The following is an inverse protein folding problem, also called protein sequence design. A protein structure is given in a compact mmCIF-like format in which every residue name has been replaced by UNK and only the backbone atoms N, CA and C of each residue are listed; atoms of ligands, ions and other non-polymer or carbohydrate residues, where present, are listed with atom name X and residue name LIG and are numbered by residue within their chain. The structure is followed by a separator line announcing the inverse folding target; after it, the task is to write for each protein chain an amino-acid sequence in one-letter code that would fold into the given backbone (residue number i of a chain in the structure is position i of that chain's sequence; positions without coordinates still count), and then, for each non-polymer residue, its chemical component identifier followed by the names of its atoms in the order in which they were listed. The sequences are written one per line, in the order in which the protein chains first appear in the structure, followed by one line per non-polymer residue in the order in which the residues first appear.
data_IF_215574329995
#
_entry.id   IF_215574329995
#
_cell.length_a   1.000
_cell.length_b   1.000
_cell.length_c   1.000
_cell.angle_alpha   90.00
_cell.angle_beta   90.00
_cell.angle_gamma   90.00
#
_symmetry.space_group_name_H-M   'P 1'
#
loop_
_entity.id
_entity.type
_entity.pdbx_description
1 polymer ?
#
# COMPACT_ATOMS: atom_id res chain seq x y z
N UNK A 1 -15.94 -29.60 -48.91
CA UNK A 1 -14.72 -29.03 -49.88
C UNK A 1 -13.51 -29.00 -49.13
N UNK A 2 -12.39 -30.04 -49.11
CA UNK A 2 -11.50 -30.41 -50.27
C UNK A 2 -10.68 -29.56 -50.35
N UNK A 3 -9.07 -29.66 -50.56
CA UNK A 3 -7.95 -30.95 -50.79
C UNK A 3 -7.21 -30.85 -50.04
N UNK A 4 -6.01 -31.18 -49.00
CA UNK A 4 -5.45 -32.55 -49.90
C UNK A 4 -3.79 -32.15 -51.05
N UNK A 5 -3.16 -32.22 -50.63
CA UNK A 5 -1.79 -33.38 -51.24
C UNK A 5 -0.85 -32.47 -51.75
N UNK A 6 0.59 -32.85 -51.00
CA UNK A 6 1.12 -34.55 -50.44
C UNK A 6 2.69 -33.92 -50.55
N UNK A 7 3.56 -34.86 -49.97
CA UNK A 7 5.02 -34.98 -50.40
C UNK A 7 5.65 -36.52 -49.35
N UNK A 8 5.24 -37.62 -49.75
CA UNK A 8 6.38 -39.06 -48.58
C UNK A 8 7.50 -38.97 -49.86
N UNK A 9 8.32 -39.58 -49.55
CA UNK A 9 8.12 -40.79 -49.93
C UNK A 9 8.62 -41.92 -48.87
N UNK A 10 8.80 -42.89 -49.61
CA UNK A 10 8.18 -44.24 -48.42
C UNK A 10 9.47 -45.27 -48.67
N UNK A 11 10.18 -45.77 -48.31
CA UNK A 11 10.19 -47.70 -47.62
C UNK A 11 11.50 -47.63 -46.80
N UNK A 12 11.52 -49.33 -46.27
CA UNK A 12 11.00 -50.20 -45.75
C UNK A 12 10.55 -51.11 -44.89
N UNK A 13 9.34 -51.86 -44.92
CA UNK A 13 9.19 -52.16 -43.67
C UNK A 13 10.22 -53.28 -43.20
N UNK A 14 9.99 -54.40 -42.22
CA UNK A 14 10.10 -55.64 -41.73
C UNK A 14 9.52 -56.14 -40.15
N UNK A 15 8.68 -56.78 -40.28
CA UNK A 15 8.38 -57.87 -39.21
C UNK A 15 7.29 -57.30 -38.05
N UNK A 16 6.04 -57.45 -38.71
CA UNK A 16 4.62 -57.65 -37.25
C UNK A 16 5.05 -58.75 -36.56
N UNK A 17 4.47 -58.48 -35.29
CA UNK A 17 3.52 -59.59 -34.76
C UNK A 17 2.85 -59.05 -33.79
N UNK A 18 1.31 -58.63 -33.69
CA UNK A 18 0.87 -58.24 -32.57
C UNK A 18 0.96 -59.38 -31.63
N UNK A 19 1.27 -59.04 -30.46
CA UNK A 19 0.87 -60.29 -29.10
C UNK A 19 -0.33 -59.91 -28.48
N UNK A 20 -1.30 -60.25 -28.91
CA UNK A 20 -2.87 -60.02 -28.14
C UNK A 20 -2.13 -61.53 -26.83
N UNK A 21 -2.77 -60.74 -25.96
CA UNK A 21 -2.83 -61.38 -24.29
C UNK A 21 -3.78 -62.23 -24.59
N UNK A 22 -3.70 -63.22 -24.42
CA UNK A 22 -4.55 -64.73 -23.99
C UNK A 22 -4.66 -64.65 -22.58
N UNK A 23 -5.53 -64.10 -21.81
CA UNK A 23 -5.75 -64.89 -20.67
C UNK A 23 -5.61 -65.99 -19.74
N UNK A 24 -4.32 -66.83 -19.57
CA UNK A 24 -3.85 -68.30 -19.25
C UNK A 24 -3.96 -67.82 -17.24
N UNK A 25 -5.30 -68.38 -16.94
CA UNK A 25 -5.31 -69.02 -15.54
C UNK A 25 -4.26 -70.48 -15.58
N UNK A 26 -4.21 -70.73 -14.45
CA UNK A 26 -3.59 -72.30 -14.18
C UNK A 26 -2.29 -72.62 -13.94
N UNK A 27 -1.10 -72.94 -12.80
CA UNK A 27 -0.57 -73.54 -12.10
C UNK A 27 0.80 -73.55 -12.61
N UNK A 28 1.15 -73.51 -11.62
CA UNK A 28 2.81 -74.27 -11.01
C UNK A 28 4.10 -73.67 -10.96
N UNK A 29 4.87 -73.15 -10.23
CA UNK A 29 6.31 -73.45 -9.88
C UNK A 29 7.51 -73.63 -10.66
N UNK A 30 8.34 -72.40 -10.51
CA UNK A 30 9.55 -72.94 -10.17
C UNK A 30 10.09 -71.41 -9.89
N UNK A 31 11.01 -71.30 -8.24
CA UNK A 31 11.44 -70.73 -7.82
C UNK A 31 13.04 -70.21 -8.55
N UNK A 32 13.10 -69.18 -8.97
CA UNK A 32 14.55 -68.94 -9.19
C UNK A 32 14.75 -67.01 -8.57
N UNK A 33 15.31 -67.52 -7.14
CA UNK A 33 16.17 -66.35 -6.50
C UNK A 33 16.58 -65.46 -7.85
N UNK A 34 16.17 -63.98 -8.01
CA UNK A 34 16.94 -63.02 -8.14
C UNK A 34 15.81 -61.74 -6.67
N UNK A 35 16.69 -61.91 -6.04
CA UNK A 35 16.76 -60.80 -4.83
C UNK A 35 16.83 -60.13 -6.07
N UNK A 36 15.98 -59.14 -6.30
CA UNK A 36 16.23 -57.30 -6.64
C UNK A 36 16.42 -57.32 -5.13
N UNK A 37 17.79 -56.67 -4.68
CA UNK A 37 17.67 -55.62 -3.61
C UNK A 37 16.77 -54.61 -4.03
N UNK A 38 15.57 -54.80 -3.54
CA UNK A 38 15.07 -53.28 -3.21
C UNK A 38 16.40 -52.73 -1.96
N UNK A 39 16.96 -51.76 -3.16
CA UNK A 39 17.05 -50.88 -2.46
C UNK A 39 16.26 -49.70 -1.61
N UNK A 40 16.09 -50.57 0.01
CA UNK A 40 16.18 -49.74 0.76
C UNK A 40 16.75 -48.21 1.25
N UNK A 41 16.55 -47.31 -0.27
CA UNK A 41 17.19 -46.47 -0.59
C UNK A 41 16.34 -45.37 0.40
N UNK A 42 16.80 -45.04 1.69
CA UNK A 42 15.97 -44.04 2.37
C UNK A 42 15.17 -43.06 1.66
N UNK A 43 13.83 -43.11 1.83
CA UNK A 43 13.52 -42.33 1.37
C UNK A 43 13.64 -41.17 2.00
N UNK A 44 14.33 -39.87 1.07
CA UNK A 44 14.99 -38.92 2.17
C UNK A 44 13.39 -37.93 1.76
N UNK A 45 13.31 -38.08 3.51
CA UNK A 45 11.99 -37.10 4.09
C UNK A 45 12.58 -36.18 3.79
N UNK A 46 12.17 -35.18 2.25
CA UNK A 46 12.33 -33.92 1.72
C UNK A 46 11.14 -33.27 2.01
N UNK A 47 12.02 -31.94 2.15
CA UNK A 47 10.55 -30.88 2.71
C UNK A 47 9.32 -31.40 1.94
N UNK A 48 9.07 -31.56 0.22
CA UNK A 48 7.69 -31.83 -0.06
C UNK A 48 6.90 -32.89 0.06
N UNK A 49 7.38 -33.67 1.25
CA UNK A 49 6.33 -34.63 1.88
C UNK A 49 5.70 -33.94 3.56
N UNK A 50 6.17 -32.58 3.68
CA UNK A 50 5.28 -32.03 4.58
C UNK A 50 3.88 -31.97 4.15
N UNK A 51 3.01 -31.62 5.40
CA UNK A 51 1.39 -30.99 4.82
C UNK A 51 1.95 -29.35 4.31
N UNK A 52 1.07 -29.09 3.57
CA UNK A 52 1.48 -27.68 2.73
C UNK A 52 1.12 -26.63 3.83
N UNK A 53 1.01 -26.71 5.09
CA UNK A 53 0.56 -25.88 5.95
C UNK A 53 1.40 -25.83 6.97
N UNK A 54 2.74 -26.97 6.80
CA UNK A 54 4.05 -26.86 7.83
C UNK A 54 4.86 -26.27 6.87
N UNK A 55 4.61 -26.55 5.29
CA UNK A 55 5.99 -25.39 4.55
C UNK A 55 5.52 -24.49 4.31
N UNK A 56 4.27 -23.77 4.40
CA UNK A 56 4.26 -22.57 4.56
C UNK A 56 4.55 -21.55 5.88
N UNK A 57 4.56 -22.15 6.84
CA UNK A 57 5.04 -21.92 8.19
C UNK A 57 6.73 -22.13 7.86
N UNK A 58 7.16 -22.71 7.70
CA UNK A 58 8.43 -22.89 7.77
C UNK A 58 9.14 -21.32 6.26
N UNK A 59 8.15 -21.25 5.50
CA UNK A 59 8.41 -20.42 4.25
C UNK A 59 8.44 -18.82 5.09
N UNK A 60 7.38 -18.96 6.26
CA UNK A 60 7.35 -17.34 6.70
C UNK A 60 8.33 -17.50 7.52
N UNK A 61 8.51 -18.27 8.57
CA UNK A 61 9.60 -18.07 9.52
C UNK A 61 11.01 -17.79 9.07
N UNK A 62 11.05 -18.65 8.03
CA UNK A 62 12.85 -18.38 7.52
C UNK A 62 13.04 -17.43 6.56
N UNK A 63 11.85 -16.37 6.25
CA UNK A 63 11.88 -15.17 5.51
C UNK A 63 12.44 -15.72 4.26
N UNK A 64 13.08 -16.49 3.78
CA UNK A 64 13.26 -16.61 2.66
C UNK A 64 12.65 -16.75 0.84
N UNK A 65 12.76 -15.57 0.44
CA UNK A 65 11.69 -15.75 -0.71
C UNK A 65 12.49 -16.37 -2.11
N UNK A 66 13.44 -16.58 -1.97
CA UNK A 66 14.38 -18.12 -3.30
C UNK A 66 13.72 -19.19 -2.89
N UNK A 67 13.01 -19.40 -2.08
CA UNK A 67 11.83 -20.83 -1.92
C UNK A 67 10.84 -20.60 -2.88
N UNK A 68 10.14 -19.55 -2.54
CA UNK A 68 9.18 -19.49 -3.67
C UNK A 68 9.77 -20.18 -5.16
N UNK A 69 10.67 -19.72 -5.91
CA UNK A 69 11.57 -19.99 -6.87
C UNK A 69 12.40 -21.52 -7.26
N UNK A 70 12.38 -22.35 -6.21
CA UNK A 70 12.83 -23.51 -5.90
C UNK A 70 12.41 -24.47 -7.20
N UNK A 71 10.91 -24.64 -7.03
CA UNK A 71 10.04 -25.56 -7.95
C UNK A 71 8.68 -25.52 -8.34
N UNK A 72 8.16 -25.72 -9.27
CA UNK A 72 6.38 -25.80 -9.52
C UNK A 72 5.83 -26.00 -8.06
N UNK A 73 6.12 -26.80 -7.55
CA UNK A 73 5.45 -27.05 -6.15
C UNK A 73 5.61 -26.43 -5.05
N UNK A 74 6.63 -25.55 -4.65
CA UNK A 74 6.83 -24.57 -4.16
C UNK A 74 5.98 -23.57 -4.39
N UNK A 75 6.26 -22.82 -5.69
CA UNK A 75 5.27 -22.46 -6.83
C UNK A 75 4.22 -21.66 -6.07
N UNK A 76 3.34 -23.26 -6.48
CA UNK A 76 1.98 -23.27 -6.57
C UNK A 76 1.27 -23.09 -4.94
N UNK A 77 2.32 -23.68 -4.02
CA UNK A 77 2.29 -23.42 -2.56
C UNK A 77 2.16 -22.20 -1.99
N UNK A 78 3.32 -21.48 -2.34
CA UNK A 78 3.41 -20.22 -1.48
C UNK A 78 3.21 -19.00 -2.56
N UNK A 79 1.99 -19.16 -3.40
CA UNK A 79 1.05 -18.06 -4.26
C UNK A 79 0.44 -17.25 -3.30
N UNK A 80 0.80 -16.02 -3.10
CA UNK A 80 0.00 -15.15 -1.95
C UNK A 80 -1.40 -15.60 -1.93
N UNK A 81 -2.01 -16.34 -0.81
CA UNK A 81 -3.29 -16.37 -0.67
C UNK A 81 -3.45 -15.63 0.51
N UNK A 82 -4.91 -15.01 1.02
CA UNK A 82 -5.21 -14.26 2.08
C UNK A 82 -4.80 -14.94 3.20
N UNK A 83 -4.93 -16.29 3.32
CA UNK A 83 -4.34 -16.96 4.74
C UNK A 83 -2.87 -16.77 4.39
N UNK A 84 -1.84 -16.88 3.54
CA UNK A 84 -0.41 -16.81 3.99
C UNK A 84 -0.50 -15.26 4.53
N UNK A 85 -1.13 -14.58 3.61
CA UNK A 85 -0.50 -13.24 3.66
C UNK A 85 -0.99 -12.69 5.22
N UNK A 86 -2.13 -13.30 5.53
CA UNK A 86 -2.44 -13.09 7.23
C UNK A 86 -1.33 -13.51 8.05
N UNK A 87 -0.98 -14.57 8.10
CA UNK A 87 -0.25 -15.57 8.90
C UNK A 87 1.51 -14.91 8.43
N UNK A 88 1.47 -13.67 7.80
CA UNK A 88 2.82 -13.45 7.65
C UNK A 88 3.02 -12.21 8.07
N UNK A 89 1.52 -11.52 8.10
CA UNK A 89 1.74 -10.57 8.59
C UNK A 89 1.97 -10.12 10.02
N UNK A 90 0.93 -11.34 10.63
CA UNK A 90 0.90 -11.48 11.95
C UNK A 90 2.20 -12.18 12.64
N UNK A 91 2.74 -12.58 11.78
CA UNK A 91 3.88 -13.13 12.34
C UNK A 91 5.45 -12.32 12.41
N UNK A 92 5.32 -11.87 11.28
CA UNK A 92 6.61 -11.12 11.06
C UNK A 92 6.51 -9.66 11.40
N UNK A 93 4.97 -9.00 11.57
CA UNK A 93 5.06 -7.67 11.24
C UNK A 93 4.18 -7.32 12.49
N UNK A 94 3.78 -8.41 13.63
CA UNK A 94 2.75 -8.09 14.56
C UNK A 94 3.61 -8.58 15.60
N UNK A 95 3.80 -7.65 16.94
CA UNK A 95 4.72 -8.17 17.81
C UNK A 95 3.94 -7.21 19.37
N UNK A 96 4.27 -8.94 20.23
CA UNK A 96 3.70 -8.77 21.47
C UNK A 96 4.96 -8.76 22.28
N UNK A 97 4.55 -7.33 23.04
CA UNK A 97 5.51 -6.91 23.88
C UNK A 97 5.69 -7.91 25.51
N UNK A 98 4.56 -8.21 25.69
CA UNK A 98 4.55 -9.30 26.29
C UNK A 98 4.84 -10.89 26.60
N UNK A 99 5.15 -11.03 25.52
CA UNK A 99 6.01 -12.57 25.06
C UNK A 99 7.68 -11.92 25.54
N UNK A 100 8.02 -10.85 26.07
CA UNK A 100 9.36 -10.35 25.96
C UNK A 100 9.52 -9.80 27.62
N UNK A 101 8.68 -10.23 27.97
CA UNK A 101 8.42 -9.65 29.55
C UNK A 101 8.71 -8.02 29.54
N UNK A 102 8.28 -7.09 28.64
CA UNK A 102 7.76 -5.81 28.69
C UNK A 102 6.36 -5.80 28.69
N UNK A 103 6.05 -5.38 30.00
CA UNK A 103 4.50 -4.31 30.68
C UNK A 103 4.44 -3.24 29.93
N UNK A 104 3.89 -2.69 29.01
CA UNK A 104 3.31 -1.81 28.31
C UNK A 104 1.82 -1.33 29.22
N UNK A 105 1.78 0.05 29.84
CA UNK A 105 -0.02 0.09 30.13
C UNK A 105 -0.03 0.86 29.18
N UNK A 106 -1.52 0.43 28.20
CA UNK A 106 -2.36 1.87 28.07
C UNK A 106 -2.82 3.00 29.13
N UNK A 107 -2.40 3.94 29.37
CA UNK A 107 -3.31 4.82 30.37
C UNK A 107 -4.09 5.07 29.69
N UNK A 108 -5.35 4.75 30.03
CA UNK A 108 -6.56 5.47 29.69
C UNK A 108 -7.54 5.87 30.57
N UNK A 109 -8.00 7.03 30.66
CA UNK A 109 -8.28 7.87 31.28
C UNK A 109 -9.98 7.56 31.45
N UNK A 110 -10.41 6.20 31.56
CA UNK A 110 -11.70 6.00 31.55
C UNK A 110 -11.87 4.46 32.09
N UNK A 111 -12.83 4.65 33.47
CA UNK A 111 -12.91 3.62 34.36
C UNK A 111 -13.47 2.49 34.00
N UNK A 112 -13.54 1.83 32.93
CA UNK A 112 -14.65 0.73 32.40
C UNK A 112 -14.23 -0.27 31.18
N UNK A 113 -12.66 -0.60 31.33
CA UNK A 113 -12.19 -1.80 30.96
C UNK A 113 -11.32 -2.62 31.55
N UNK A 114 -12.25 -3.83 31.02
CA UNK A 114 -11.37 -5.14 32.11
C UNK A 114 -9.53 -5.39 31.85
N UNK A 115 -9.27 -5.18 33.28
CA UNK A 115 -7.75 -5.86 33.66
C UNK A 115 -7.04 -7.00 32.52
N UNK A 116 -6.14 -6.28 31.51
CA UNK A 116 -5.64 -7.54 30.59
C UNK A 116 -6.03 -7.25 29.13
N UNK A 117 -6.28 -6.15 28.73
CA UNK A 117 -6.20 -5.67 27.13
C UNK A 117 -4.57 -6.01 26.67
N UNK A 118 -4.48 -6.90 25.72
CA UNK A 118 -3.11 -7.58 25.03
C UNK A 118 -2.65 -6.31 24.18
N UNK A 119 -1.64 -5.65 24.47
CA UNK A 119 -0.85 -4.58 23.89
C UNK A 119 -0.29 -5.67 22.67
N UNK A 120 -0.63 -4.94 21.48
CA UNK A 120 -0.37 -5.61 20.09
C UNK A 120 0.43 -4.54 19.39
N UNK A 121 1.38 -4.57 19.04
CA UNK A 121 2.70 -3.57 17.85
C UNK A 121 2.81 -4.09 16.65
N UNK A 122 2.21 -3.32 15.91
CA UNK A 122 2.53 -3.23 14.46
C UNK A 122 4.02 -2.24 13.99
N UNK A 123 4.46 -2.69 12.98
CA UNK A 123 5.69 -2.05 12.80
C UNK A 123 5.09 -1.71 11.39
N UNK A 124 6.10 -0.30 10.72
CA UNK A 124 5.50 0.43 10.23
C UNK A 124 6.08 0.00 8.68
N UNK A 125 6.80 -1.52 8.64
CA UNK A 125 7.72 -1.65 7.81
C UNK A 125 6.62 -2.54 6.41
N UNK A 126 5.76 -3.19 6.79
CA UNK A 126 4.56 -3.86 6.72
C UNK A 126 3.70 -2.91 4.89
N UNK A 127 4.12 -1.53 5.50
CA UNK A 127 3.92 -0.70 4.10
C UNK A 127 4.50 -1.00 3.58
N UNK A 128 6.03 -1.46 2.92
CA UNK A 128 6.93 -1.62 1.89
C UNK A 128 6.48 -2.48 1.07
N UNK A 129 5.11 -3.29 1.18
CA UNK A 129 4.69 -4.64 0.68
C UNK A 129 3.85 -4.27 -0.15
N UNK A 130 3.25 -4.17 -1.30
CA UNK A 130 1.75 -4.13 -1.89
C UNK A 130 1.45 -5.01 -1.94
N UNK A 131 1.69 -6.34 -1.47
CA UNK A 131 1.13 -7.52 -1.12
C UNK A 131 0.24 -6.95 0.05
N UNK A 132 1.24 -6.80 1.57
CA UNK A 132 0.37 -6.59 2.57
C UNK A 132 -0.58 -5.23 2.98
N UNK A 133 -0.16 -4.06 2.33
CA UNK A 133 -1.07 -2.82 1.61
C UNK A 133 -2.66 -3.77 1.23
N UNK A 134 -2.62 -4.17 -0.05
CA UNK A 134 -3.86 -4.98 -0.57
C UNK A 134 -4.52 -5.55 0.43
N UNK A 135 -3.88 -6.66 1.59
CA UNK A 135 -4.25 -7.53 2.60
C UNK A 135 -5.05 -6.60 3.24
N UNK A 136 -4.43 -5.85 3.75
CA UNK A 136 -4.79 -4.85 5.10
C UNK A 136 -6.17 -3.81 4.65
N UNK A 137 -5.98 -2.99 3.14
CA UNK A 137 -7.16 -2.70 2.78
C UNK A 137 -8.60 -3.19 2.36
N UNK A 138 -8.19 -4.56 2.27
CA UNK A 138 -9.13 -5.20 2.04
C UNK A 138 -10.04 -5.98 3.68
N UNK A 139 -9.09 -6.13 5.25
CA UNK A 139 -9.41 -6.34 6.22
C UNK A 139 -9.06 -5.47 7.01
N UNK A 140 -9.69 -4.21 7.00
CA UNK A 140 -9.33 -3.35 8.23
C UNK A 140 -10.04 -3.50 9.01
N UNK A 141 -10.16 -4.47 9.93
CA UNK A 141 -10.44 -4.99 11.24
C UNK A 141 -9.38 -5.22 11.95
N UNK A 142 -8.55 -5.57 10.96
CA UNK A 142 -7.54 -5.77 11.90
C UNK A 142 -6.57 -4.80 12.50
N UNK A 143 -6.71 -3.60 11.79
CA UNK A 143 -6.16 -2.49 12.47
C UNK A 143 -6.74 -2.06 14.23
N UNK A 144 -8.22 -2.57 14.45
CA UNK A 144 -9.31 -2.45 15.72
C UNK A 144 -8.38 -3.12 17.13
N UNK A 145 -7.37 -4.22 16.37
CA UNK A 145 -6.37 -5.40 16.74
C UNK A 145 -5.71 -4.80 17.69
N UNK A 146 -4.75 -3.58 16.76
CA UNK A 146 -3.66 -3.26 16.39
C UNK A 146 -3.66 -1.76 17.46
N UNK A 147 -2.81 -1.86 18.38
CA UNK A 147 -2.71 -0.81 19.88
C UNK A 147 -2.17 0.67 19.14
N UNK A 148 -0.69 0.25 18.88
CA UNK A 148 0.06 1.13 18.12
C UNK A 148 0.88 0.79 16.65
N UNK A 149 1.67 1.33 16.00
CA UNK A 149 2.54 1.01 15.12
C UNK A 149 4.14 1.83 16.00
N UNK A 150 4.73 0.70 15.64
CA UNK A 150 6.14 0.91 16.19
C UNK A 150 7.52 1.31 15.01
N UNK A 151 8.00 2.01 15.23
CA UNK A 151 8.83 2.56 14.28
C UNK A 151 10.20 1.43 14.20
N UNK A 152 10.50 1.40 12.72
CA UNK A 152 11.60 0.15 12.52
C UNK A 152 13.10 -0.10 13.41
N UNK A 153 13.49 1.26 13.66
CA UNK A 153 14.76 1.94 14.23
C UNK A 153 14.40 0.48 15.82
N UNK A 154 13.35 1.63 16.20
CA UNK A 154 13.37 1.14 17.92
C UNK A 154 13.02 -0.22 17.78
N UNK A 155 12.55 -1.10 17.25
CA UNK A 155 12.22 -2.35 16.99
C UNK A 155 13.35 -2.90 16.67
N UNK A 156 14.24 -2.64 15.84
CA UNK A 156 15.32 -3.29 15.08
C UNK A 156 16.43 -3.01 16.49
N UNK A 157 16.38 -2.28 17.39
CA UNK A 157 17.36 -1.65 18.61
C UNK A 157 17.08 -2.65 19.39
N UNK A 158 15.78 -3.13 20.02
CA UNK A 158 15.13 -3.76 20.69
C UNK A 158 16.02 -5.15 20.55
N UNK A 159 15.69 -5.69 19.12
CA UNK A 159 16.28 -7.22 18.31
C UNK A 159 18.04 -7.17 18.49
N UNK A 160 18.44 -6.19 18.37
CA UNK A 160 19.87 -6.20 18.38
C UNK A 160 20.98 -5.90 19.49
N UNK A 161 19.97 -5.19 20.46
CA UNK A 161 20.91 -4.68 22.13
C UNK A 161 19.87 -5.16 22.96
N UNK A 162 18.79 -5.86 22.85
CA UNK A 162 17.80 -6.41 24.13
C UNK A 162 17.35 -5.05 24.93
N UNK A 163 17.97 -4.02 24.50
CA UNK A 163 17.28 -3.12 25.77
C UNK A 163 15.84 -2.83 25.59
N UNK A 164 15.31 -3.01 26.44
CA UNK A 164 13.90 -3.35 26.28
C UNK A 164 13.39 -1.90 26.43
N UNK A 165 14.04 -0.73 27.63
CA UNK A 165 14.05 0.98 27.68
C UNK A 165 13.69 1.52 26.83
N UNK A 166 14.34 1.40 25.26
CA UNK A 166 13.92 1.88 24.27
C UNK A 166 12.66 1.92 24.21
N UNK A 167 12.24 0.79 24.06
CA UNK A 167 10.74 0.58 23.83
C UNK A 167 9.52 1.34 24.29
N UNK A 168 10.02 1.08 26.00
CA UNK A 168 9.29 1.75 26.88
C UNK A 168 9.46 3.30 27.12
N UNK A 169 10.67 3.60 26.67
CA UNK A 169 10.31 5.60 26.26
C UNK A 169 9.88 5.74 25.04
N UNK A 170 9.92 5.41 24.28
CA UNK A 170 9.09 4.89 22.77
C UNK A 170 7.56 5.26 23.22
N UNK A 171 7.43 3.86 23.87
CA UNK A 171 5.81 4.18 23.90
C UNK A 171 5.00 5.06 25.05
N UNK A 172 5.71 5.47 25.98
CA UNK A 172 5.53 7.10 27.24
C UNK A 172 5.53 8.36 26.27
N UNK A 173 6.10 7.94 24.90
CA UNK A 173 5.89 9.50 24.16
C UNK A 173 4.49 9.52 23.42
N UNK A 174 3.86 10.08 23.63
CA UNK A 174 2.85 10.57 23.56
C UNK A 174 2.38 11.62 22.12
N UNK A 175 2.51 11.15 20.92
CA UNK A 175 2.12 11.38 19.68
C UNK A 175 1.73 10.25 18.57
N UNK A 176 1.18 10.81 17.56
CA UNK A 176 0.95 10.24 16.48
C UNK A 176 2.29 10.08 15.45
N UNK A 177 2.57 8.79 14.79
CA UNK A 177 3.57 8.76 14.26
C UNK A 177 3.26 9.86 12.47
N UNK A 178 4.42 9.64 11.96
CA UNK A 178 4.38 10.46 10.71
C UNK A 178 3.73 9.07 9.63
N UNK A 179 3.23 9.52 8.85
CA UNK A 179 2.65 8.93 7.68
C UNK A 179 3.92 8.05 7.04
N UNK A 180 4.47 6.87 6.78
CA UNK A 180 5.24 6.17 6.21
C UNK A 180 5.45 6.70 4.36
N UNK A 181 6.71 7.14 4.32
CA UNK A 181 7.01 7.66 3.17
C UNK A 181 6.71 6.85 2.02
N UNK A 182 6.04 5.37 2.11
CA UNK A 182 5.88 5.18 0.67
C UNK A 182 4.32 5.77 0.49
N UNK A 183 3.73 6.51 1.73
CA UNK A 183 1.96 7.06 1.25
C UNK A 183 2.37 8.38 0.53
N UNK A 184 3.54 8.97 1.19
CA UNK A 184 4.11 10.57 -0.21
C UNK A 184 4.10 10.08 -1.18
N UNK A 185 4.96 8.87 -1.75
CA UNK A 185 5.00 8.80 -3.05
C UNK A 185 3.52 7.94 -3.70
N UNK A 186 2.61 7.62 -3.14
CA UNK A 186 1.54 7.11 -3.50
C UNK A 186 0.04 7.78 -3.71
N UNK A 187 -0.02 8.86 -4.00
CA UNK A 187 -1.19 9.66 -4.43
C UNK A 187 -2.38 8.61 -4.53
N UNK A 188 -2.58 7.33 -5.51
CA UNK A 188 -3.61 6.70 -5.51
C UNK A 188 -3.85 6.11 -3.99
N UNK A 189 -3.52 5.95 -3.17
CA UNK A 189 -3.80 5.39 -1.64
C UNK A 189 -5.23 6.49 -1.17
N UNK A 190 -4.71 7.66 -1.67
CA UNK A 190 -5.65 8.76 -1.39
C UNK A 190 -6.81 9.26 -1.54
N UNK A 191 -6.80 8.62 -2.91
CA UNK A 191 -7.61 8.89 -3.87
C UNK A 191 -8.62 7.25 -3.89
N UNK A 192 -8.25 5.83 -3.85
CA UNK A 192 -8.98 5.00 -4.09
C UNK A 192 -9.51 4.59 -2.80
N UNK A 193 -8.60 4.90 -1.53
CA UNK A 193 -8.79 3.93 -0.23
C UNK A 193 -8.82 4.57 0.52
N UNK A 194 -9.40 5.77 0.65
CA UNK A 194 -9.84 6.84 1.45
C UNK A 194 -10.20 5.88 2.80
N UNK A 195 -11.24 5.27 2.58
CA UNK A 195 -11.31 4.29 4.57
C UNK A 195 -10.25 3.88 5.11
N UNK A 196 -9.01 3.05 4.33
CA UNK A 196 -7.94 3.34 5.22
C UNK A 196 -7.04 4.37 5.61
N UNK A 197 -7.24 4.98 4.65
CA UNK A 197 -6.37 6.17 4.82
C UNK A 197 -7.11 6.57 5.97
N UNK A 198 -8.54 7.21 6.64
CA UNK A 198 -8.76 7.25 7.68
C UNK A 198 -9.12 6.70 8.80
N UNK A 199 -8.81 5.16 8.64
CA UNK A 199 -8.59 4.39 9.78
C UNK A 199 -6.78 4.57 10.34
N UNK A 200 -6.08 4.83 9.41
CA UNK A 200 -4.82 5.32 9.87
C UNK A 200 -4.95 6.79 10.60
N UNK A 201 -5.38 7.28 10.32
CA UNK A 201 -5.47 8.35 11.13
C UNK A 201 -5.11 8.24 12.70
N UNK A 202 -5.88 7.11 13.13
CA UNK A 202 -5.70 7.03 14.65
C UNK A 202 -3.99 6.50 14.96
N UNK A 203 -3.25 6.31 14.14
CA UNK A 203 -2.16 6.25 14.15
C UNK A 203 -0.86 6.97 14.02
N UNK A 204 -1.43 7.62 12.82
CA UNK A 204 -0.55 8.36 12.12
C UNK A 204 -0.82 10.30 11.96
N UNK A 205 -0.13 11.45 11.75
CA UNK A 205 -0.36 12.66 11.14
C UNK A 205 0.49 12.69 10.10
N UNK A 206 -0.03 13.31 8.83
CA UNK A 206 0.31 13.63 7.86
C UNK A 206 1.01 14.94 8.14
N UNK A 207 2.57 15.12 7.93
CA UNK A 207 3.60 16.49 8.28
C UNK A 207 3.30 16.68 6.75
N UNK A 208 3.91 18.25 6.69
CA UNK A 208 4.07 19.33 5.43
C UNK A 208 2.78 18.73 5.10
N UNK A 209 1.41 19.22 4.88
CA UNK A 209 0.49 18.94 4.26
C UNK A 209 0.79 19.55 2.85
N UNK A 210 0.82 20.87 2.80
CA UNK A 210 0.65 21.95 2.03
C UNK A 210 1.73 21.24 0.98
N UNK A 211 2.97 20.61 1.22
CA UNK A 211 3.83 20.57 0.21
C UNK A 211 3.44 18.82 -0.59
N UNK A 212 2.85 18.16 0.00
CA UNK A 212 2.25 16.75 -0.39
C UNK A 212 0.84 17.45 -1.06
N UNK A 213 0.29 18.61 -0.62
CA UNK A 213 -1.03 18.67 -1.56
C UNK A 213 -0.17 19.41 -3.20
N UNK A 214 0.59 20.01 -3.13
CA UNK A 214 1.38 20.83 -4.25
C UNK A 214 1.83 19.57 -4.99
N UNK A 215 2.05 18.62 -4.58
CA UNK A 215 2.54 17.19 -5.51
C UNK A 215 1.27 16.05 -5.89
N UNK A 216 0.14 16.84 -5.27
CA UNK A 216 -0.86 16.09 -5.52
C UNK A 216 -1.95 16.46 -6.41
N UNK A 217 -1.67 17.65 -6.33
CA UNK A 217 -2.30 18.57 -7.54
C UNK A 217 -1.69 18.16 -8.84
N UNK A 218 0.05 18.55 -8.56
CA UNK A 218 0.54 18.23 -10.47
C UNK A 218 -0.04 17.19 -10.35
N UNK A 219 0.00 15.44 -9.65
CA UNK A 219 -0.05 14.07 -10.09
C UNK A 219 -1.57 14.04 -10.48
N UNK A 220 -2.35 14.27 -9.80
CA UNK A 220 -3.90 14.58 -10.41
C UNK A 220 -3.82 15.23 -11.90
N UNK A 221 -3.81 16.21 -12.23
CA UNK A 221 -3.80 16.72 -13.42
C UNK A 221 -2.80 16.17 -14.06
N UNK A 222 -1.43 15.51 -14.00
CA UNK A 222 -0.84 15.39 -15.06
C UNK A 222 -1.52 13.76 -15.47
N UNK A 223 -2.10 12.82 -14.62
CA UNK A 223 -2.69 11.57 -15.37
C UNK A 223 -3.71 11.91 -15.78
N UNK A 224 -4.51 13.24 -15.57
CA UNK A 224 -6.56 13.09 -16.14
C UNK A 224 -5.77 14.00 -17.53
N UNK A 225 -4.73 13.88 -18.39
CA UNK A 225 -4.55 14.65 -19.68
C UNK A 225 -5.33 14.19 -20.65
N UNK A 226 -6.54 13.55 -20.17
CA UNK A 226 -7.30 12.87 -21.46
C UNK A 226 -8.40 12.16 -21.47
N UNK A 227 -9.55 12.80 -20.31
CA UNK A 227 -10.68 12.76 -20.37
C UNK A 227 -11.65 13.80 -19.65
N UNK A 228 -12.85 13.95 -20.65
CA UNK A 228 -14.12 14.75 -20.19
C UNK A 228 -14.33 14.49 -18.96
N UNK A 229 -14.37 14.25 -18.01
CA UNK A 229 -15.13 13.79 -16.88
C UNK A 229 -15.32 14.95 -15.71
N UNK A 230 -16.66 15.18 -15.27
CA UNK A 230 -16.75 15.50 -14.54
C UNK A 230 -16.72 15.29 -13.12
N UNK A 231 -16.78 14.02 -13.03
CA UNK A 231 -16.97 13.01 -11.76
C UNK A 231 -15.13 12.96 -11.17
N UNK A 232 -14.02 13.66 -12.03
CA UNK A 232 -12.78 13.49 -11.52
C UNK A 232 -12.69 14.89 -10.40
N UNK A 233 -13.04 16.15 -10.77
CA UNK A 233 -12.91 17.25 -10.00
C UNK A 233 -13.48 17.07 -8.51
N UNK A 234 -14.73 16.53 -8.52
CA UNK A 234 -14.87 15.99 -6.72
C UNK A 234 -14.35 15.50 -6.75
N UNK A 235 -13.95 14.08 -7.08
CA UNK A 235 -12.87 13.11 -6.54
C UNK A 235 -11.95 13.70 -5.80
N UNK A 236 -11.51 14.79 -6.60
CA UNK A 236 -9.78 15.75 -6.54
C UNK A 236 -10.14 16.39 -5.25
N UNK A 237 -11.39 17.06 -4.73
CA UNK A 237 -11.68 18.25 -3.75
C UNK A 237 -11.83 16.88 -2.81
N UNK A 238 -12.54 15.96 -2.68
CA UNK A 238 -12.57 15.27 -1.25
C UNK A 238 -11.18 14.43 -1.03
N UNK A 239 -10.47 13.96 -1.80
CA UNK A 239 -8.81 13.53 -1.70
C UNK A 239 -7.97 15.01 -1.15
N UNK A 240 -8.11 16.12 -1.34
CA UNK A 240 -7.49 17.02 -0.71
C UNK A 240 -7.94 17.69 0.25
N UNK A 241 -9.65 17.36 0.93
CA UNK A 241 -10.44 17.29 2.14
C UNK A 241 -9.69 15.95 2.92
N UNK A 242 -9.50 15.22 2.26
CA UNK A 242 -8.73 13.57 3.08
C UNK A 242 -7.50 14.00 3.92
N UNK A 243 -6.75 14.84 2.75
CA UNK A 243 -5.34 15.39 3.27
C UNK A 243 -5.47 15.99 4.37
N UNK A 244 -5.95 17.42 4.29
CA UNK A 244 -6.57 17.92 5.29
C UNK A 244 -6.80 17.59 6.28
N UNK A 245 -7.77 15.96 6.54
CA UNK A 245 -8.18 15.96 7.60
C UNK A 245 -7.52 14.99 8.16
N UNK A 246 -6.80 14.24 7.98
CA UNK A 246 -5.67 13.32 7.82
C UNK A 246 -4.39 14.02 8.86
N UNK A 247 -3.89 15.25 8.49
CA UNK A 247 -3.08 16.40 8.82
C UNK A 247 -3.44 17.12 9.99
N UNK A 248 -4.73 17.09 10.67
CA UNK A 248 -5.50 17.40 11.65
C UNK A 248 -5.29 19.30 11.31
N UNK A 249 -5.25 19.58 9.99
CA UNK A 249 -5.09 21.17 9.60
C UNK A 249 -6.41 21.27 10.01
N UNK A 250 -6.66 22.59 11.32
CA UNK A 250 -7.41 23.54 12.21
C UNK A 250 -8.53 23.39 10.99
N UNK A 251 -9.91 23.71 11.05
CA UNK A 251 -11.41 24.29 10.45
C UNK A 251 -11.08 25.40 9.43
N UNK A 252 -10.21 26.36 10.08
CA UNK A 252 -9.52 27.60 9.46
C UNK A 252 -9.34 27.51 7.78
N UNK A 253 -9.24 25.90 7.38
CA UNK A 253 -8.26 25.96 6.01
C UNK A 253 -6.97 25.81 5.46
N UNK A 254 -6.55 25.77 4.70
CA UNK A 254 -5.18 26.31 3.80
C UNK A 254 -4.58 27.28 4.34
N UNK A 255 -3.28 27.34 5.39
CA UNK A 255 -2.45 28.33 5.22
C UNK A 255 -1.39 28.56 4.56
N UNK A 256 -1.39 28.32 3.50
CA UNK A 256 -0.40 28.90 2.55
C UNK A 256 -0.70 29.30 1.04
N UNK A 257 0.09 30.05 0.20
CA UNK A 257 -0.25 29.97 -0.90
C UNK A 257 0.30 28.95 -2.02
N UNK A 258 1.05 27.76 -1.60
CA UNK A 258 2.07 26.91 -2.48
C UNK A 258 0.49 26.13 -3.37
N UNK A 259 -0.78 25.43 -2.76
CA UNK A 259 -1.81 24.76 -3.19
C UNK A 259 -1.77 25.19 -4.58
N UNK A 260 -2.43 26.73 -3.92
CA UNK A 260 -3.03 27.63 -4.86
C UNK A 260 -2.26 27.64 -5.95
N UNK A 261 -0.84 28.26 -6.03
CA UNK A 261 -0.05 28.31 -6.86
C UNK A 261 0.12 27.36 -8.35
N UNK A 262 0.34 26.13 -7.26
CA UNK A 262 0.06 24.62 -7.89
C UNK A 262 -0.73 24.73 -8.81
N UNK A 263 -1.81 24.91 -8.35
CA UNK A 263 -3.60 24.87 -8.83
C UNK A 263 -3.26 25.96 -9.90
N UNK A 264 -3.06 26.94 -9.78
CA UNK A 264 -2.73 27.73 -10.74
C UNK A 264 -2.10 27.60 -12.24
N UNK A 265 -1.17 27.22 -11.54
CA UNK A 265 -0.28 26.68 -12.75
C UNK A 265 -0.44 25.52 -13.79
N UNK A 266 -1.18 24.65 -13.03
CA UNK A 266 -1.91 23.44 -13.69
C UNK A 266 -2.99 23.90 -14.43
N UNK A 267 -3.94 24.58 -13.86
CA UNK A 267 -5.34 24.82 -14.54
C UNK A 267 -5.29 25.91 -15.53
N UNK A 268 -3.61 27.30 -15.63
CA UNK A 268 -3.93 28.46 -16.53
C UNK A 268 -2.41 28.34 -17.34
N UNK A 269 -1.66 28.09 -16.60
CA UNK A 269 0.01 27.79 -17.22
C UNK A 269 -0.18 26.55 -18.34
N UNK A 270 -0.34 25.62 -17.73
CA UNK A 270 -0.13 23.94 -18.18
C UNK A 270 -1.74 23.62 -19.29
N UNK A 271 -2.62 24.60 -19.35
CA UNK A 271 -3.79 24.10 -19.53
C UNK A 271 -4.45 22.86 -19.32
N UNK A 272 -4.65 22.02 -18.30
CA UNK A 272 -4.75 20.89 -17.78
C UNK A 272 -6.25 20.67 -17.05
N UNK A 273 -7.17 21.36 -17.53
CA UNK A 273 -8.26 21.42 -17.43
C UNK A 273 -9.01 22.21 -18.23
N UNK A 274 -10.36 21.38 -18.87
CA UNK A 274 -11.38 21.95 -19.78
C UNK A 274 -12.62 22.85 -19.04
N UNK A 275 -12.23 23.50 -17.56
CA UNK A 275 -13.10 24.05 -16.42
C UNK A 275 -12.58 24.95 -15.53
N UNK A 276 -10.97 25.56 -15.76
CA UNK A 276 -10.00 26.03 -15.08
C UNK A 276 -10.71 27.08 -14.16
N UNK A 277 -11.84 27.81 -14.28
CA UNK A 277 -12.35 28.81 -13.36
C UNK A 277 -12.99 28.24 -12.89
N UNK A 278 -14.17 27.01 -12.90
CA UNK A 278 -15.08 26.90 -12.14
C UNK A 278 -14.48 25.96 -11.01
N UNK A 279 -13.39 25.30 -11.43
CA UNK A 279 -12.38 24.42 -10.92
C UNK A 279 -11.62 25.80 -9.30
N UNK A 280 -10.58 26.92 -9.88
CA UNK A 280 -10.44 27.41 -9.14
C UNK A 280 -11.18 28.09 -8.31
N UNK A 281 -12.39 28.72 -8.75
CA UNK A 281 -13.25 29.36 -7.64
C UNK A 281 -13.96 28.28 -6.90
N UNK A 282 -14.03 26.56 -6.64
CA UNK A 282 -14.45 25.96 -5.69
C UNK A 282 -13.75 25.52 -5.32
N UNK A 283 -12.12 25.30 -5.25
CA UNK A 283 -11.06 25.29 -4.61
C UNK A 283 -10.76 25.89 -3.41
N UNK A 284 -11.10 27.75 -3.98
CA UNK A 284 -11.43 29.08 -3.35
C UNK A 284 -11.37 28.56 -1.71
N UNK A 285 -13.19 28.44 -2.24
CA UNK A 285 -14.54 28.42 -1.65
C UNK A 285 -14.42 27.53 -0.09
N UNK A 286 -13.89 26.24 -1.00
CA UNK A 286 -14.04 25.67 -0.01
C UNK A 286 -12.78 24.95 1.08
N UNK A 287 -11.38 25.44 0.54
CA UNK A 287 -10.24 25.50 1.32
C UNK A 287 -9.98 26.78 1.83
N UNK A 288 -10.42 27.91 1.66
CA UNK A 288 -9.74 29.28 2.16
C UNK A 288 -10.80 30.00 2.84
N UNK A 289 -10.65 29.97 4.08
CA UNK A 289 -11.55 30.85 4.65
C UNK A 289 -11.11 32.32 4.61
N UNK A 290 -12.34 33.62 4.83
CA UNK A 290 -12.37 34.53 4.61
C UNK A 290 -11.17 35.27 5.43
N UNK A 291 -10.72 35.11 6.71
CA UNK A 291 -10.39 35.30 7.35
C UNK A 291 -8.69 35.21 7.70
N UNK A 292 -8.29 33.79 6.82
CA UNK A 292 -7.02 33.14 6.63
C UNK A 292 -6.44 33.42 5.17
N UNK A 293 -7.44 33.51 4.03
CA UNK A 293 -7.39 33.95 2.89
C UNK A 293 -6.92 35.18 2.66
N UNK A 294 -6.81 36.30 3.79
CA UNK A 294 -6.29 37.87 3.10
C UNK A 294 -4.60 37.56 3.36
N UNK A 295 -4.33 36.69 4.20
CA UNK A 295 -2.83 36.78 4.22
C UNK A 295 -1.75 35.67 3.08
N UNK A 296 -2.55 34.34 2.99
CA UNK A 296 -2.24 33.73 1.94
C UNK A 296 -2.56 34.15 0.61
N UNK A 297 -3.61 34.28 0.14
CA UNK A 297 -4.06 35.20 -1.02
C UNK A 297 -3.33 36.36 -1.14
N UNK A 298 -2.42 37.24 -0.75
CA UNK A 298 -1.73 38.10 -0.71
C UNK A 298 -0.44 38.00 -1.02
N UNK A 299 0.23 36.48 -1.03
CA UNK A 299 1.15 36.17 -1.44
C UNK A 299 2.24 36.78 -2.86
N UNK A 300 3.22 37.39 -2.42
CA UNK A 300 4.07 37.96 -3.58
C UNK A 300 4.48 36.76 -4.78
N UNK A 301 4.44 35.40 -4.53
CA UNK A 301 4.84 34.64 -5.59
C UNK A 301 3.41 34.19 -6.15
N UNK A 302 2.32 34.11 -5.36
CA UNK A 302 1.19 34.22 -6.19
C UNK A 302 0.56 35.25 -6.48
N UNK A 303 0.88 36.49 -6.89
CA UNK A 303 0.63 37.65 -7.24
C UNK A 303 1.26 37.42 -8.51
N UNK A 304 3.00 36.94 -8.61
CA UNK A 304 4.05 36.57 -9.79
C UNK A 304 2.83 35.96 -10.76
N UNK A 305 2.84 34.75 -10.22
CA UNK A 305 1.86 33.44 -11.13
C UNK A 305 0.54 33.72 -11.75
N UNK A 306 -0.43 34.93 -10.61
CA UNK A 306 -1.50 35.37 -11.28
C UNK A 306 -1.40 36.81 -12.39
N UNK A 307 -0.48 37.19 -12.38
CA UNK A 307 0.39 38.52 -13.44
C UNK A 307 0.54 37.24 -14.87
N UNK A 308 1.22 36.55 -14.48
CA UNK A 308 1.61 35.89 -15.58
C UNK A 308 0.82 35.23 -16.64
N UNK A 309 -0.34 34.87 -15.82
CA UNK A 309 -1.34 34.10 -16.65
C UNK A 309 -2.10 35.60 -17.16
N UNK A 310 -2.64 36.49 -17.16
CA UNK A 310 -2.79 37.79 -17.26
C UNK A 310 -3.99 37.69 -17.51
N UNK A 311 -4.91 36.35 -16.66
CA UNK A 311 -6.38 35.99 -16.83
C UNK A 311 -7.20 37.07 -15.42
N UNK A 312 -7.54 37.69 -16.17
CA UNK A 312 -8.39 39.05 -15.55
C UNK A 312 -9.48 38.24 -14.23
N UNK A 313 -10.47 37.31 -14.82
CA UNK A 313 -11.18 37.02 -14.27
C UNK A 313 -11.04 36.12 -12.81
N UNK A 314 -9.77 35.46 -12.93
CA UNK A 314 -9.32 35.06 -11.88
C UNK A 314 -8.67 36.00 -11.03
N UNK A 315 -8.12 36.78 -11.33
CA UNK A 315 -7.46 38.18 -10.94
C UNK A 315 -8.75 38.95 -10.05
N UNK A 316 -9.69 38.68 -10.47
CA UNK A 316 -11.04 39.82 -9.85
C UNK A 316 -11.67 38.57 -9.03
N UNK A 317 -11.18 37.41 -8.77
CA UNK A 317 -11.66 36.14 -8.12
C UNK A 317 -11.40 36.06 -6.43
N UNK A 318 -9.78 36.10 -6.85
CA UNK A 318 -8.91 36.30 -5.88
C UNK A 318 -8.82 37.50 -4.70
N UNK A 319 -9.09 38.95 -6.02
CA UNK A 319 -9.77 40.31 -4.83
C UNK A 319 -10.96 40.05 -4.14
N UNK A 320 -11.68 39.25 -4.85
CA UNK A 320 -13.39 39.29 -4.01
C UNK A 320 -12.98 38.54 -2.70
N UNK A 321 -12.14 37.63 -2.88
CA UNK A 321 -11.76 36.92 -1.76
C UNK A 321 -10.74 37.40 -0.44
N UNK A 322 -10.47 38.68 -0.83
CA UNK A 322 -10.21 39.53 -0.24
C UNK A 322 -8.42 39.52 -0.26
N UNK A 323 -7.57 38.71 -1.35
CA UNK A 323 -6.25 38.78 -1.23
C UNK A 323 -5.99 40.30 -2.08
N UNK A 324 -4.71 41.17 -1.36
CA UNK A 324 -4.34 42.74 -1.84
C UNK A 324 -3.30 42.20 -2.96
N UNK A 325 -3.51 42.82 -3.83
CA UNK A 325 -2.43 43.40 -4.82
C UNK A 325 -1.44 43.18 -4.48
N UNK A 326 0.15 43.46 -4.43
CA UNK A 326 1.17 43.25 -4.47
C UNK A 326 1.81 44.08 -5.11
N UNK A 327 1.53 45.51 -5.73
CA UNK A 327 1.89 46.68 -6.31
C UNK A 327 3.73 46.31 -6.38
N UNK A 328 4.33 46.08 -5.56
CA UNK A 328 5.69 45.84 -5.27
C UNK A 328 6.47 44.69 -6.52
N UNK A 329 5.99 44.01 -6.61
CA UNK A 329 6.06 42.58 -7.44
C UNK A 329 5.26 43.36 -8.78
N UNK A 330 4.86 44.73 -9.49
CA UNK A 330 4.78 45.42 -10.71
C UNK A 330 6.22 45.73 -10.89
N UNK A 331 7.01 46.26 -10.14
CA UNK A 331 8.00 47.30 -10.62
C UNK A 331 9.42 46.47 -10.87
#
# INVERSE_FOLDING_TARGET
MGYAIAGYPTRKRRGHRHKVKLLKHGKEDKLTNKRRKRDDGKVSIGMSELPVEIIQRIFIMSGNAAMYELNKFYHTILVPSTSLLSSMVWENYVWDPLQYGIELNEEDDDDNRHDGQKVLLMLETVFNVNAFWNYLTANMEILDSISRFIPTAVYQDFMSEGDSGKVVQWWEQDGLMDFPQVFYANFELFVYNRNFIRSLSRFFILKDPYIHLNELIHWFYDRNNNDDDDDDDELFFETVGLVLEIAKVEDGGIYSSEPLESLLDVLFVQNKSNKPIQTFTKFLNLFYSRENAQEHLSDPSLWRLLRSTSNMTVIDIVVNHGGQPHYGAFF
#
